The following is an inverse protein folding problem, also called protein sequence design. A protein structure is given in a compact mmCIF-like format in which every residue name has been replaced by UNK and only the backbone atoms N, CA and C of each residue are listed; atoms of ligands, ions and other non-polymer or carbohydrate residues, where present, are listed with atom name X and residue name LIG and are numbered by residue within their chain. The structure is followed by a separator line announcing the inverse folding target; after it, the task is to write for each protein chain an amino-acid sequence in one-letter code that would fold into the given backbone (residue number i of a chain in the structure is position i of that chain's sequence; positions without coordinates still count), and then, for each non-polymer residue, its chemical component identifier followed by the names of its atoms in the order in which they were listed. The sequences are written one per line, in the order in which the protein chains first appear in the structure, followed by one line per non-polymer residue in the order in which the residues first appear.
data_IF_318562198184
#
_entry.id   IF_318562198184
#
_cell.length_a   1.000
_cell.length_b   1.000
_cell.length_c   1.000
_cell.angle_alpha   90.00
_cell.angle_beta   90.00
_cell.angle_gamma   90.00
#
_symmetry.space_group_name_H-M   'P 1'
#
loop_
_entity.id
_entity.type
_entity.pdbx_description
1 polymer ?
#
# COMPACT_ATOMS: atom_id res chain seq x y z
N UNK A 1 8.09 -21.94 -18.66
CA UNK A 1 7.33 -21.40 -17.78
C UNK A 1 5.82 -20.96 -17.76
N UNK A 2 5.41 -20.39 -16.96
CA UNK A 2 3.56 -20.19 -17.06
C UNK A 2 4.04 -19.00 -16.96
N UNK A 3 3.19 -18.21 -17.18
CA UNK A 3 2.64 -16.79 -17.03
C UNK A 3 1.68 -16.75 -15.81
N UNK A 4 1.65 -15.47 -14.72
CA UNK A 4 1.06 -15.13 -13.37
C UNK A 4 0.08 -14.31 -14.03
N UNK A 5 -0.78 -14.40 -13.82
CA UNK A 5 -2.08 -12.94 -13.24
C UNK A 5 -2.16 -12.27 -12.60
N UNK A 6 -2.30 -11.21 -12.32
CA UNK A 6 -2.61 -10.06 -11.61
C UNK A 6 -1.51 -9.06 -11.44
N UNK A 7 -0.49 -9.13 -12.43
CA UNK A 7 0.81 -8.16 -12.35
C UNK A 7 0.34 -6.74 -13.56
N UNK A 8 0.10 -6.15 -12.97
CA UNK A 8 -0.40 -4.43 -13.96
C UNK A 8 0.93 -4.10 -14.41
N UNK A 9 1.98 -3.90 -13.51
CA UNK A 9 3.24 -3.57 -13.97
C UNK A 9 3.96 -4.05 -14.56
N UNK A 10 4.22 -5.47 -14.49
CA UNK A 10 5.21 -6.33 -14.28
C UNK A 10 4.43 -7.72 -15.39
N UNK A 11 5.48 -8.35 -16.33
CA UNK A 11 5.31 -9.93 -16.52
C UNK A 11 6.12 -10.20 -15.45
N UNK A 12 4.73 -11.70 -15.05
CA UNK A 12 5.35 -12.75 -13.98
C UNK A 12 5.02 -13.96 -14.30
N UNK A 13 6.51 -14.63 -13.83
CA UNK A 13 6.43 -15.97 -14.55
C UNK A 13 6.15 -16.84 -13.24
N UNK A 14 5.79 -18.21 -13.28
CA UNK A 14 6.33 -19.22 -12.67
C UNK A 14 7.35 -19.89 -13.68
N UNK A 15 8.64 -20.41 -13.42
CA UNK A 15 9.71 -21.41 -13.61
C UNK A 15 9.81 -22.19 -12.84
N UNK A 16 9.39 -23.50 -13.42
CA UNK A 16 9.85 -25.05 -13.35
C UNK A 16 11.19 -25.58 -12.97
N UNK A 17 12.02 -25.54 -11.84
CA UNK A 17 13.56 -25.70 -12.18
C UNK A 17 13.07 -27.25 -11.52
N UNK A 18 14.63 -28.10 -11.80
CA UNK A 18 14.56 -28.89 -10.73
C UNK A 18 14.40 -28.83 -9.33
N UNK A 19 15.04 -28.19 -8.67
CA UNK A 19 15.05 -27.80 -7.73
C UNK A 19 13.92 -27.16 -6.67
N UNK A 20 12.34 -27.50 -7.61
CA UNK A 20 11.94 -26.62 -7.20
C UNK A 20 10.93 -25.08 -8.01
N UNK A 21 9.52 -25.14 -8.13
CA UNK A 21 9.50 -24.03 -9.18
C UNK A 21 9.99 -22.05 -8.27
N UNK A 22 10.14 -21.33 -9.27
CA UNK A 22 10.68 -19.98 -9.42
C UNK A 22 9.72 -19.15 -9.69
N UNK A 23 9.90 -17.60 -8.84
CA UNK A 23 9.07 -16.98 -9.59
C UNK A 23 9.96 -15.41 -10.56
N UNK A 24 9.71 -15.09 -11.46
CA UNK A 24 10.46 -14.44 -12.21
C UNK A 24 9.55 -13.31 -12.45
N UNK A 25 10.29 -11.60 -12.53
CA UNK A 25 9.56 -10.49 -12.32
C UNK A 25 9.89 -9.90 -13.17
N UNK A 26 9.64 -9.56 -14.31
CA UNK A 26 9.78 -8.24 -15.64
C UNK A 26 9.08 -6.93 -15.43
N UNK A 27 9.72 -6.17 -15.16
CA UNK A 27 9.18 -4.86 -15.18
C UNK A 27 8.50 -4.29 -16.78
N UNK A 28 7.92 -4.06 -17.05
CA UNK A 28 6.79 -3.72 -18.26
C UNK A 28 7.39 -2.08 -18.20
N UNK A 29 7.54 -1.50 -19.79
CA UNK A 29 7.97 -0.24 -19.39
C UNK A 29 6.60 0.77 -20.17
N UNK A 30 5.35 0.03 -19.93
CA UNK A 30 3.96 0.32 -19.74
C UNK A 30 3.11 -0.12 -18.84
N UNK A 31 2.36 0.34 -18.24
CA UNK A 31 1.49 -0.02 -17.00
C UNK A 31 0.32 -0.83 -18.57
N UNK A 32 -0.29 -2.12 -17.66
CA UNK A 32 -1.61 -3.15 -18.34
C UNK A 32 -3.00 -2.16 -18.13
N UNK A 33 -2.51 -1.00 -17.52
CA UNK A 33 -3.97 -0.10 -17.47
C UNK A 33 -4.69 0.56 -18.66
N UNK A 34 -6.24 0.94 -18.41
CA UNK A 34 -6.56 1.79 -19.44
C UNK A 34 -6.32 3.32 -19.65
N UNK A 35 -5.54 3.77 -18.13
CA UNK A 35 -5.22 5.25 -18.78
C UNK A 35 -4.00 5.02 -19.35
N UNK A 36 -3.42 5.98 -20.24
CA UNK A 36 -1.43 6.27 -20.56
C UNK A 36 -1.12 5.95 -19.30
N UNK A 37 -0.40 5.89 -18.69
CA UNK A 37 0.30 5.51 -17.59
C UNK A 37 1.81 5.01 -18.02
N UNK A 38 2.92 6.32 -18.65
CA UNK A 38 4.30 5.72 -18.49
C UNK A 38 4.41 5.73 -17.30
N UNK A 39 5.88 4.64 -16.92
CA UNK A 39 6.14 4.72 -15.54
C UNK A 39 7.55 4.46 -15.82
N UNK A 40 8.68 4.66 -14.73
CA UNK A 40 10.13 4.57 -15.07
C UNK A 40 10.43 2.71 -15.09
N UNK A 41 10.84 2.38 -15.87
CA UNK A 41 11.89 1.22 -15.37
C UNK A 41 12.45 0.36 -14.46
N UNK A 42 13.00 1.52 -14.33
CA UNK A 42 13.77 1.41 -12.68
C UNK A 42 13.12 1.12 -11.37
N UNK A 43 11.91 1.29 -11.37
CA UNK A 43 11.10 0.61 -10.34
C UNK A 43 11.12 -0.77 -10.06
N UNK A 44 11.90 -1.27 -10.62
CA UNK A 44 11.98 -3.18 -10.81
C UNK A 44 13.55 -3.17 -9.66
N UNK A 45 14.45 -2.11 -10.26
CA UNK A 45 15.30 -2.35 -9.30
C UNK A 45 15.00 -1.91 -7.42
N UNK A 46 14.07 -0.85 -7.58
CA UNK A 46 13.80 -0.93 -6.37
C UNK A 46 12.92 -1.67 -5.31
N UNK A 47 12.62 -2.30 -6.33
CA UNK A 47 11.48 -3.24 -5.20
C UNK A 47 12.80 -4.15 -5.08
N UNK A 48 13.82 -4.63 -5.97
CA UNK A 48 14.40 -5.85 -5.70
C UNK A 48 15.61 -5.31 -4.25
N UNK A 49 15.38 -3.78 -4.54
CA UNK A 49 16.52 -3.62 -3.54
C UNK A 49 15.94 -3.97 -2.21
N UNK A 50 14.55 -2.82 -1.89
CA UNK A 50 13.42 -3.17 -0.63
C UNK A 50 13.57 -4.54 -0.26
N UNK A 51 13.12 -5.40 -1.24
CA UNK A 51 13.18 -7.44 -0.75
C UNK A 51 14.70 -7.55 -0.27
N UNK A 52 15.56 -6.97 -0.85
CA UNK A 52 17.04 -7.62 -0.29
C UNK A 52 17.76 -6.61 0.70
N UNK A 53 16.82 -5.43 1.07
CA UNK A 53 17.06 -4.48 2.66
C UNK A 53 16.56 -5.39 3.63
N UNK A 54 15.14 -5.57 3.13
CA UNK A 54 13.87 -5.66 4.37
C UNK A 54 14.39 -7.42 5.04
N UNK A 55 14.95 -7.98 3.88
CA UNK A 55 15.35 -9.62 4.13
C UNK A 55 16.54 -9.48 5.19
N UNK A 56 17.42 -8.83 5.23
CA UNK A 56 18.43 -8.37 6.30
C UNK A 56 17.65 -8.55 7.67
N UNK A 57 17.12 -8.43 7.93
CA UNK A 57 16.22 -8.34 9.41
C UNK A 57 15.03 -8.68 9.38
N UNK A 58 14.35 -8.83 8.46
CA UNK A 58 12.89 -9.44 8.57
C UNK A 58 12.37 -10.11 7.30
N UNK A 59 13.60 -11.55 7.22
CA UNK A 59 13.17 -12.59 6.08
C UNK A 59 11.96 -13.41 6.41
N UNK A 60 11.13 -13.55 7.33
CA UNK A 60 9.50 -13.90 7.26
C UNK A 60 8.81 -12.92 6.32
N UNK A 61 9.11 -11.78 6.45
CA UNK A 61 8.16 -10.95 5.46
C UNK A 61 8.29 -10.57 4.16
N UNK A 62 9.26 -11.10 3.38
CA UNK A 62 9.34 -11.23 2.47
C UNK A 62 9.87 -11.94 1.50
N UNK A 63 9.36 -12.19 0.22
CA UNK A 63 10.31 -13.74 -0.53
C UNK A 63 11.81 -13.60 -0.43
N UNK A 64 12.60 -14.56 -0.65
CA UNK A 64 13.86 -15.50 -0.60
C UNK A 64 14.05 -15.03 -2.17
N UNK A 65 14.98 -13.86 -2.37
CA UNK A 65 15.13 -13.48 -3.34
C UNK A 65 16.33 -15.02 -4.21
N UNK A 66 16.95 -14.77 -5.35
CA UNK A 66 17.36 -15.94 -5.86
C UNK A 66 18.27 -15.29 -6.81
N UNK A 67 17.78 -14.49 -7.85
CA UNK A 67 19.11 -14.10 -8.21
C UNK A 67 18.58 -12.68 -9.12
N UNK A 68 19.39 -11.59 -9.63
CA UNK A 68 19.01 -10.45 -10.07
C UNK A 68 19.81 -10.24 -11.41
N UNK A 69 19.20 -9.56 -12.67
CA UNK A 69 19.40 -9.77 -13.90
C UNK A 69 19.15 -7.85 -14.02
N UNK A 70 19.35 -7.06 -13.62
CA UNK A 70 19.54 -5.42 -13.30
C UNK A 70 19.93 -5.08 -15.19
N UNK A 71 20.31 -5.51 -16.03
CA UNK A 71 20.84 -5.82 -17.29
C UNK A 71 19.62 -5.47 -18.10
N UNK A 72 18.75 -7.03 -17.95
CA UNK A 72 17.20 -7.23 -18.62
C UNK A 72 16.02 -6.58 -17.73
N UNK A 73 16.50 -6.33 -16.54
CA UNK A 73 15.37 -5.54 -15.48
C UNK A 73 14.28 -6.72 -15.17
N UNK A 74 15.18 -7.78 -15.03
CA UNK A 74 14.66 -8.87 -14.45
C UNK A 74 15.46 -9.24 -12.91
N UNK A 75 14.15 -9.73 -11.86
CA UNK A 75 14.62 -10.48 -10.61
C UNK A 75 13.87 -11.85 -10.43
N UNK A 76 14.48 -12.90 -9.41
CA UNK A 76 13.88 -14.10 -9.38
C UNK A 76 14.11 -13.97 -7.90
N UNK A 77 12.97 -15.17 -7.47
CA UNK A 77 12.35 -14.86 -5.87
C UNK A 77 11.64 -16.38 -5.87
N UNK A 78 11.38 -16.87 -4.82
CA UNK A 78 10.92 -17.92 -4.46
C UNK A 78 9.61 -18.21 -5.17
N UNK A 79 8.96 -18.78 -5.27
CA UNK A 79 7.76 -19.12 -5.64
C UNK A 79 6.73 -19.27 -4.73
N UNK A 80 5.76 -18.45 -4.06
CA UNK A 80 5.04 -19.01 -3.01
C UNK A 80 3.57 -19.92 -3.16
N UNK A 81 3.82 -20.46 -2.90
CA UNK A 81 2.26 -21.79 -3.53
C UNK A 81 0.75 -20.57 -2.86
N UNK A 82 0.34 -20.26 -3.50
CA UNK A 82 -1.24 -19.60 -3.29
C UNK A 82 -2.05 -20.53 -2.46
N UNK A 83 -1.98 -21.90 -1.81
CA UNK A 83 -2.38 -22.86 -1.36
C UNK A 83 -1.81 -22.54 0.12
N UNK A 84 -0.80 -22.26 0.27
CA UNK A 84 -0.15 -21.79 2.16
C UNK A 84 0.21 -20.53 1.93
N UNK A 85 0.13 -19.49 0.74
CA UNK A 85 0.06 -18.06 0.61
C UNK A 85 -0.93 -17.26 -0.01
N UNK A 86 -2.25 -17.68 0.50
CA UNK A 86 -3.55 -16.71 -0.39
C UNK A 86 -3.10 -15.23 -0.14
N UNK A 87 -3.38 -14.31 -1.34
CA UNK A 87 -3.55 -13.26 -1.37
C UNK A 87 -4.39 -13.00 -0.52
N UNK A 88 -4.37 -11.45 0.32
CA UNK A 88 -5.08 -11.06 1.33
C UNK A 88 -6.22 -10.37 0.66
N UNK A 89 -6.09 -9.63 -0.25
CA UNK A 89 -7.19 -8.94 -0.79
C UNK A 89 -8.02 -10.30 -0.86
N UNK A 90 -8.37 -11.44 -1.55
CA UNK A 90 -8.71 -12.92 -1.82
C UNK A 90 -9.60 -12.72 -0.40
N UNK A 91 -8.73 -13.25 0.27
CA UNK A 91 -9.25 -13.66 1.73
C UNK A 91 -10.45 -12.89 2.21
N UNK A 92 -9.69 -11.59 2.08
CA UNK A 92 -10.94 -10.36 2.42
C UNK A 92 -12.62 -10.42 1.47
N UNK A 93 -12.20 -10.76 -0.14
CA UNK A 93 -13.45 -10.48 -1.01
C UNK A 93 -14.30 -11.84 -0.32
N UNK A 94 -14.08 -12.84 0.53
CA UNK A 94 -14.48 -14.01 1.00
C UNK A 94 -15.52 -13.53 2.69
N UNK A 95 -15.22 -12.54 2.58
CA UNK A 95 -15.44 -11.96 3.92
C UNK A 95 -14.80 -12.54 5.03
N UNK A 96 -13.82 -13.22 4.85
CA UNK A 96 -12.54 -13.82 5.70
C UNK A 96 -11.38 -12.59 6.34
N UNK A 97 -12.04 -11.42 7.07
CA UNK A 97 -11.11 -10.74 7.72
C UNK A 97 -10.91 -10.89 9.19
N UNK A 98 -9.86 -11.00 9.55
CA UNK A 98 -9.15 -11.65 10.43
C UNK A 98 -8.42 -10.22 11.04
N UNK A 99 -8.81 -9.29 12.51
CA UNK A 99 -8.36 -8.80 13.52
C UNK A 99 -6.66 -8.97 13.49
N UNK A 100 -6.73 -10.51 13.82
CA UNK A 100 -5.29 -10.46 14.38
C UNK A 100 -4.57 -10.84 13.23
N UNK A 101 -4.92 -11.31 12.40
CA UNK A 101 -3.67 -11.04 10.93
C UNK A 101 -3.28 -9.63 10.79
N UNK A 102 -4.20 -8.82 10.53
CA UNK A 102 -4.45 -6.72 10.54
C UNK A 102 -3.10 -6.42 11.41
N UNK A 103 -3.68 -7.11 12.84
CA UNK A 103 -2.29 -6.74 13.77
C UNK A 103 -1.10 -7.42 13.56
N UNK A 104 -0.90 -8.44 13.04
CA UNK A 104 0.04 -8.51 12.33
C UNK A 104 0.49 -8.25 11.37
N UNK A 105 -0.04 -7.25 10.66
CA UNK A 105 0.25 -6.29 9.42
C UNK A 105 0.98 -5.65 9.98
N UNK A 106 0.30 -4.45 10.70
CA UNK A 106 0.77 -3.78 12.23
C UNK A 106 2.30 -3.65 12.48
N UNK A 107 2.30 -4.73 13.38
CA UNK A 107 3.39 -5.40 14.10
C UNK A 107 4.24 -5.41 12.46
N UNK A 108 4.25 -5.84 11.62
CA UNK A 108 5.40 -6.24 10.68
C UNK A 108 5.88 -4.87 9.78
N UNK A 109 5.47 -4.04 9.60
CA UNK A 109 5.20 -2.73 8.72
C UNK A 109 6.13 -1.48 9.45
N UNK A 110 5.90 -1.38 10.73
CA UNK A 110 6.27 -0.72 11.57
C UNK A 110 7.16 -1.30 12.21
N UNK A 111 7.79 -2.36 11.95
CA UNK A 111 9.17 -3.16 12.18
C UNK A 111 10.56 -2.71 11.34
N UNK A 112 9.82 -2.94 9.90
CA UNK A 112 10.04 -2.29 8.66
C UNK A 112 10.52 -1.07 8.73
N UNK A 113 9.80 0.40 8.98
CA UNK A 113 10.04 2.08 9.07
C UNK A 113 10.94 1.45 10.47
N UNK A 114 11.18 0.98 11.48
CA UNK A 114 11.33 1.19 12.75
C UNK A 114 13.13 0.60 12.51
N UNK A 115 13.37 -0.36 11.53
CA UNK A 115 15.07 -0.97 11.72
C UNK A 115 14.77 0.44 10.42
N UNK A 116 14.74 1.19 9.44
CA UNK A 116 14.99 1.78 8.45
C UNK A 116 15.03 3.14 8.91
N UNK A 117 14.64 3.79 10.30
CA UNK A 117 14.65 4.98 10.22
C UNK A 117 15.81 5.66 10.78
N UNK A 118 15.82 6.62 10.11
CA UNK A 118 16.90 7.90 9.85
C UNK A 118 18.50 6.91 9.40
N UNK A 119 18.58 6.03 8.47
CA UNK A 119 19.66 5.41 8.14
C UNK A 119 19.89 6.40 6.80
N UNK A 120 21.17 6.62 6.74
CA UNK A 120 21.34 7.52 5.73
C UNK A 120 21.88 6.96 4.38
N UNK A 121 22.18 5.27 4.36
CA UNK A 121 22.56 4.46 3.22
C UNK A 121 21.20 4.80 2.74
N UNK A 122 20.38 4.03 3.44
CA UNK A 122 18.95 3.84 2.98
C UNK A 122 18.68 4.74 2.53
N UNK A 123 19.06 6.11 2.88
CA UNK A 123 18.04 7.21 2.35
C UNK A 123 18.53 7.64 0.86
N UNK A 124 20.10 7.40 0.78
CA UNK A 124 20.64 7.37 -0.41
C UNK A 124 20.48 6.11 -1.38
N UNK A 125 20.17 5.38 -1.22
CA UNK A 125 19.43 4.32 -2.07
C UNK A 125 18.34 4.20 -2.69
N UNK A 126 17.58 5.16 -1.68
CA UNK A 126 16.61 5.28 -2.34
C UNK A 126 15.63 6.34 -2.47
N UNK A 127 16.59 7.20 -3.01
CA UNK A 127 16.26 8.64 -3.36
C UNK A 127 15.11 8.92 -4.83
N UNK A 128 14.39 7.98 -4.64
CA UNK A 128 13.30 7.43 -5.89
C UNK A 128 12.20 8.86 -6.02
N UNK A 129 12.34 9.61 -5.54
CA UNK A 129 10.96 11.05 -5.15
C UNK A 129 10.51 11.29 -6.37
N UNK A 130 10.96 11.14 -7.23
CA UNK A 130 10.68 11.34 -8.64
C UNK A 130 9.26 10.20 -8.84
N UNK A 131 9.80 9.26 -8.99
CA UNK A 131 9.47 7.63 -9.27
C UNK A 131 7.79 7.76 -8.61
N UNK A 132 8.47 7.98 -6.89
CA UNK A 132 7.17 7.91 -5.71
C UNK A 132 6.26 8.90 -6.17
N UNK A 133 6.45 10.36 -6.74
CA UNK A 133 5.48 11.05 -7.07
C UNK A 133 4.73 10.91 -8.09
N UNK A 134 5.78 10.39 -9.35
CA UNK A 134 4.74 9.83 -10.57
C UNK A 134 3.71 8.53 -10.11
N UNK A 135 4.37 7.67 -9.54
CA UNK A 135 3.06 7.17 -9.32
C UNK A 135 2.56 6.53 -8.31
N UNK A 136 2.68 7.50 -7.38
CA UNK A 136 1.54 7.43 -6.12
C UNK A 136 1.02 8.99 -5.72
N UNK A 137 1.90 9.79 -6.04
CA UNK A 137 1.32 11.42 -5.35
C UNK A 137 0.34 12.12 -6.32
N UNK A 138 0.86 12.03 -7.57
CA UNK A 138 0.41 12.76 -8.78
C UNK A 138 -1.03 12.14 -9.12
N UNK A 139 -0.98 10.20 -9.44
CA UNK A 139 -2.10 9.64 -10.35
C UNK A 139 -3.47 9.35 -8.97
N UNK A 140 -2.96 9.81 -7.79
CA UNK A 140 -4.08 10.03 -6.81
C UNK A 140 -4.35 11.72 -6.49
N UNK A 141 -3.66 12.01 -5.58
CA UNK A 141 -4.09 13.57 -4.71
C UNK A 141 -3.91 14.46 -5.57
N UNK A 142 -3.01 14.34 -6.89
CA UNK A 142 -3.02 16.12 -7.81
C UNK A 142 -4.24 15.62 -8.70
N UNK A 143 -4.15 14.16 -9.55
CA UNK A 143 -5.28 14.08 -10.26
C UNK A 143 -6.84 13.86 -9.70
N UNK A 144 -7.18 13.72 -8.48
CA UNK A 144 -8.36 13.82 -7.98
C UNK A 144 -8.19 15.26 -7.34
N UNK A 145 -7.73 16.16 -7.10
CA UNK A 145 -7.28 17.29 -7.16
C UNK A 145 -8.14 18.44 -8.36
N UNK A 146 -7.26 18.11 -9.54
CA UNK A 146 -8.02 18.54 -10.92
C UNK A 146 -9.68 18.01 -10.74
N UNK A 147 -10.47 17.09 -10.27
CA UNK A 147 -11.67 17.00 -10.36
C UNK A 147 -12.36 17.13 -9.50
N UNK A 148 -11.68 17.70 -8.28
CA UNK A 148 -12.38 18.39 -7.31
C UNK A 148 -11.33 19.98 -6.75
N UNK A 149 -12.13 21.17 -7.92
CA UNK A 149 -10.94 22.18 -7.65
C UNK A 149 -11.26 22.92 -6.09
N UNK A 150 -12.38 22.66 -5.50
CA UNK A 150 -12.40 23.40 -4.26
C UNK A 150 -11.70 22.45 -3.40
N UNK A 151 -11.08 21.20 -3.30
CA UNK A 151 -10.22 20.48 -2.67
C UNK A 151 -8.56 20.69 -3.16
N UNK A 152 -8.48 21.14 -4.26
CA UNK A 152 -7.26 20.90 -5.14
C UNK A 152 -6.09 21.46 -4.14
N UNK A 153 -5.99 22.95 -3.10
CA UNK A 153 -5.76 23.61 -2.55
C UNK A 153 -5.06 22.11 -0.95
N UNK A 154 -6.24 22.21 -0.39
CA UNK A 154 -5.81 20.56 1.07
C UNK A 154 -4.84 19.03 -0.14
N UNK A 155 -5.20 19.12 -0.96
CA UNK A 155 -4.73 17.67 -1.62
C UNK A 155 -3.51 18.26 -2.00
N UNK A 156 -3.01 19.57 -2.79
CA UNK A 156 -1.41 19.93 -2.60
C UNK A 156 -0.72 19.76 -1.32
N UNK A 157 -1.79 20.62 -0.50
CA UNK A 157 -0.51 20.46 0.79
C UNK A 157 -0.56 19.01 1.04
N UNK A 158 -1.20 17.63 1.16
CA UNK A 158 -1.29 16.66 1.49
C UNK A 158 0.14 16.41 0.30
N UNK A 159 0.06 16.48 -0.47
CA UNK A 159 1.40 16.05 -1.28
C UNK A 159 2.69 16.80 -0.95
N UNK A 160 2.35 17.64 -0.60
CA UNK A 160 3.77 19.10 0.06
C UNK A 160 4.35 17.80 1.49
N UNK A 161 3.25 17.77 2.37
CA UNK A 161 3.69 17.01 3.47
C UNK A 161 4.28 15.60 2.98
N UNK A 162 3.61 14.88 2.31
CA UNK A 162 4.39 13.64 2.21
C UNK A 162 5.11 13.62 1.62
N UNK A 163 5.78 14.42 0.51
CA UNK A 163 6.73 14.48 -0.57
C UNK A 163 8.23 15.21 0.57
N UNK A 164 7.78 15.86 1.70
CA UNK A 164 9.01 16.51 2.48
C UNK A 164 9.22 15.58 3.76
N UNK A 165 8.78 14.78 4.20
CA UNK A 165 8.36 13.87 5.18
C UNK A 165 9.73 12.74 5.04
N UNK A 166 10.99 12.60 5.94
CA UNK A 166 12.06 11.74 5.18
C UNK A 166 11.75 10.91 6.48
N UNK A 167 11.41 9.82 6.90
CA UNK A 167 11.94 8.94 8.25
C UNK A 167 12.10 7.86 7.92
N UNK A 168 11.77 7.15 7.12
CA UNK A 168 12.44 5.75 6.70
C UNK A 168 12.11 4.93 5.54
N UNK A 169 12.17 3.25 5.35
CA UNK A 169 11.98 2.97 4.33
C UNK A 169 10.59 2.74 3.85
N UNK A 170 9.78 4.01 3.06
CA UNK A 170 8.74 3.20 3.03
C UNK A 170 8.23 1.95 1.65
N UNK A 171 7.82 1.14 1.47
CA UNK A 171 7.27 0.29 0.47
C UNK A 171 6.20 0.81 -0.55
N UNK A 172 5.19 2.18 0.01
CA UNK A 172 4.60 2.55 -0.81
C UNK A 172 3.42 2.48 -1.92
N UNK A 173 3.13 0.73 -1.77
CA UNK A 173 1.86 0.19 -1.97
C UNK A 173 1.64 -0.98 -1.18
N UNK A 174 1.69 -0.66 0.27
CA UNK A 174 0.86 -1.36 1.60
C UNK A 174 -0.40 -1.60 0.71
N UNK A 175 -1.11 -2.88 0.07
CA UNK A 175 -2.21 -2.84 -0.47
C UNK A 175 -3.13 -3.95 0.32
N UNK A 176 -3.66 -4.59 0.33
CA UNK A 176 -4.05 -6.05 0.37
C UNK A 176 -3.84 -7.17 -0.68
N UNK A 177 -3.52 -6.47 -2.10
CA UNK A 177 -3.71 -7.24 -3.06
C UNK A 177 -2.47 -7.74 -3.33
N UNK A 178 -1.03 -6.90 -2.56
CA UNK A 178 -0.03 -7.13 -2.39
C UNK A 178 0.83 -7.75 -0.81
N UNK A 179 -0.04 -8.69 -0.06
CA UNK A 179 0.17 -8.94 0.91
C UNK A 179 -0.17 -10.25 0.80
N UNK A 180 1.01 -11.33 0.79
CA UNK A 180 0.51 -12.73 1.41
C UNK A 180 0.33 -13.04 2.29
N UNK A 181 -1.09 -13.69 2.72
CA UNK A 181 -1.34 -14.42 4.15
C UNK A 181 -0.49 -15.46 4.37
N UNK A 182 0.83 -15.74 4.88
CA UNK A 182 2.23 -16.39 5.27
C UNK A 182 1.90 -17.24 7.01
N UNK A 183 2.59 -18.50 7.10
CA UNK A 183 2.47 -19.31 7.93
C UNK A 183 2.96 -18.16 9.48
N UNK A 184 4.07 -17.76 8.90
CA UNK A 184 4.65 -16.91 10.41
C UNK A 184 4.63 -15.48 10.00
N UNK A 185 3.43 -15.12 9.45
CA UNK A 185 2.91 -13.66 9.60
C UNK A 185 2.38 -13.34 7.88
N UNK A 186 2.71 -11.64 7.45
CA UNK A 186 2.66 -11.12 6.38
C UNK A 186 3.76 -11.10 5.80
N UNK A 187 3.75 -11.62 4.36
CA UNK A 187 4.02 -11.22 3.02
C UNK A 187 4.24 -10.17 2.21
N UNK A 188 5.26 -9.45 2.24
CA UNK A 188 4.80 -7.54 1.22
C UNK A 188 5.23 -8.51 0.28
N UNK A 189 4.92 -7.82 -1.10
CA UNK A 189 5.16 -7.80 -2.26
C UNK A 189 4.86 -6.79 -2.97
N UNK A 190 5.46 -6.59 -4.55
CA UNK A 190 5.03 -5.09 -5.40
C UNK A 190 6.07 -4.17 -4.50
N UNK A 191 6.95 -3.31 -4.19
CA UNK A 191 7.20 -2.79 -3.47
C UNK A 191 8.57 -2.03 -4.65
N UNK A 192 7.22 -1.93 -5.74
CA UNK A 192 8.49 -0.83 -7.04
C UNK A 192 8.17 0.72 -6.33
N UNK A 193 7.08 1.00 -5.49
CA UNK A 193 6.97 2.29 -5.15
C UNK A 193 7.63 2.67 -4.11
N UNK A 194 8.99 1.70 -3.89
CA UNK A 194 9.76 2.00 -2.66
C UNK A 194 10.56 3.12 -2.50
N UNK A 195 10.53 3.97 -1.54
CA UNK A 195 11.42 5.52 -1.51
C UNK A 195 11.48 5.58 0.45
N UNK A 196 12.53 6.40 0.33
CA UNK A 196 13.04 6.76 1.47
C UNK A 196 11.98 8.18 2.31
N UNK A 197 10.94 8.06 2.87
CA UNK A 197 9.87 9.01 2.67
C UNK A 197 9.16 8.62 4.32
N UNK A 198 8.10 9.11 4.01
CA UNK A 198 6.72 9.51 5.37
C UNK A 198 6.14 8.06 5.56
N UNK A 199 6.68 7.18 6.65
CA UNK A 199 5.43 5.54 7.18
C UNK A 199 4.11 6.60 7.13
N UNK A 200 4.07 7.39 7.14
CA UNK A 200 2.06 7.37 7.42
C UNK A 200 1.78 7.25 6.09
N UNK A 201 2.53 7.27 4.90
CA UNK A 201 1.69 6.82 3.63
C UNK A 201 1.10 5.50 3.68
N UNK A 202 2.33 4.61 3.85
CA UNK A 202 2.19 2.66 3.81
C UNK A 202 0.93 2.56 5.15
N UNK A 203 0.26 2.76 5.89
CA UNK A 203 -0.25 2.38 6.94
C UNK A 203 -1.62 3.44 6.46
N UNK A 204 -1.61 4.80 5.85
CA UNK A 204 -2.93 5.51 5.14
C UNK A 204 -3.25 4.62 4.18
N UNK A 205 -2.89 4.42 3.34
CA UNK A 205 -2.75 3.26 2.21
C UNK A 205 -3.27 2.16 2.36
N UNK A 206 -2.76 1.48 3.73
CA UNK A 206 -3.44 0.07 3.86
C UNK A 206 -4.65 0.19 3.97
N UNK A 207 -5.08 1.30 5.08
CA UNK A 207 -6.17 1.50 5.75
C UNK A 207 -7.72 1.90 5.06
N UNK A 208 -6.79 2.76 4.18
CA UNK A 208 -7.84 3.19 3.01
C UNK A 208 -8.42 1.97 2.59
N UNK A 209 -7.47 1.05 2.29
CA UNK A 209 -8.25 -0.41 1.61
C UNK A 209 -9.47 -1.04 2.51
N UNK A 210 -8.56 -1.05 3.41
CA UNK A 210 -10.42 -1.83 4.61
C UNK A 210 -11.22 -1.33 4.86
N UNK A 211 -11.07 0.01 4.51
CA UNK A 211 -12.34 1.12 4.32
C UNK A 211 -13.27 1.03 3.09
N UNK A 212 -12.51 0.58 2.30
CA UNK A 212 -13.43 0.21 1.10
C UNK A 212 -14.17 -0.69 0.71
N UNK A 213 -13.31 -1.65 1.60
CA UNK A 213 -13.97 -3.17 1.65
C UNK A 213 -15.16 -3.32 2.31
N UNK A 214 -15.66 -2.20 2.77
CA UNK A 214 -17.01 -2.28 3.57
C UNK A 214 -18.10 -2.23 2.74
N UNK A 215 -17.94 -1.88 1.86
CA UNK A 215 -18.90 -1.83 0.52
C UNK A 215 -18.48 -2.91 -0.66
N UNK A 216 -17.33 -3.43 -0.75
CA UNK A 216 -16.86 -4.60 -1.56
C UNK A 216 -17.67 -5.72 -0.88
N UNK A 217 -17.82 -5.87 0.45
CA UNK A 217 -17.85 -7.39 1.47
C UNK A 217 -19.12 -6.81 2.10
N UNK A 218 -20.59 -6.25 2.06
CA UNK A 218 -20.93 -5.43 3.08
C UNK A 218 -21.40 -6.44 4.23
N UNK A 219 -21.34 -7.53 4.36
CA UNK A 219 -21.61 -8.44 5.38
C UNK A 219 -19.97 -9.02 6.54
N UNK A 220 -19.39 -8.09 5.68
CA UNK A 220 -17.77 -8.60 6.61
C UNK A 220 -17.50 -7.11 6.99
N UNK A 221 -18.59 -5.79 6.90
CA UNK A 221 -17.96 -4.61 7.51
C UNK A 221 -17.82 -3.98 8.61
N UNK A 222 -17.96 -4.60 9.71
CA UNK A 222 -17.54 -4.99 11.22
C UNK A 222 -16.39 -5.13 11.76
N UNK A 223 -16.29 -6.26 10.60
CA UNK A 223 -14.89 -7.29 11.05
C UNK A 223 -13.38 -6.41 10.13
N UNK A 224 -13.54 -5.75 9.11
CA UNK A 224 -12.83 -4.89 8.32
C UNK A 224 -12.79 -3.48 9.15
N UNK A 225 -13.57 -2.98 10.33
CA UNK A 225 -13.63 -2.10 10.86
C UNK A 225 -12.29 -2.42 12.31
N UNK A 226 -12.73 -3.71 12.59
CA UNK A 226 -12.02 -4.37 13.70
C UNK A 226 -10.78 -4.15 13.08
N UNK A 227 -10.25 -4.89 11.57
CA UNK A 227 -8.89 -4.59 11.15
C UNK A 227 -8.26 -3.92 11.41
N UNK A 228 -8.93 -3.13 10.97
CA UNK A 228 -8.52 -1.20 10.67
C UNK A 228 -8.15 -0.99 11.89
N UNK A 229 -8.67 -1.13 13.11
CA UNK A 229 -8.18 -1.05 14.36
C UNK A 229 -7.34 -1.83 14.89
N UNK A 230 -7.10 -2.78 14.70
CA UNK A 230 -6.02 -3.71 15.33
C UNK A 230 -5.06 -3.34 14.08
N UNK A 231 -4.96 -3.74 13.22
CA UNK A 231 -3.53 -2.67 12.02
C UNK A 231 -2.84 -1.51 13.01
N UNK A 232 -4.18 -0.16 12.88
CA UNK A 232 -3.46 1.25 13.33
C UNK A 232 -2.93 1.11 14.62
N UNK A 233 -4.28 0.63 15.92
CA UNK A 233 -2.97 -0.06 17.03
C UNK A 233 -1.66 -0.32 17.19
N UNK A 234 -1.73 -1.18 16.77
CA UNK A 234 -0.47 -2.49 16.71
C UNK A 234 0.42 -1.73 15.69
N UNK A 235 0.10 -0.88 14.72
CA UNK A 235 1.23 -0.01 14.04
C UNK A 235 2.03 0.78 15.22
N UNK A 236 0.77 1.85 15.58
CA UNK A 236 0.97 2.58 16.35
C UNK A 236 1.64 3.14 17.33
N UNK A 237 1.55 1.89 18.46
CA UNK A 237 1.95 1.45 19.83
C UNK A 237 3.51 1.11 19.17
N UNK A 238 3.98 1.26 18.55
CA UNK A 238 5.89 0.29 17.83
C UNK A 238 6.37 1.73 17.70
N UNK A 239 5.79 2.70 16.97
CA UNK A 239 6.11 3.95 16.03
C UNK A 239 7.77 3.96 17.32
N UNK A 240 8.36 4.65 17.09
CA UNK A 240 9.85 4.77 17.13
C UNK A 240 10.69 6.17 16.84
N UNK A 241 10.65 6.34 15.44
CA UNK A 241 11.14 7.70 14.87
C UNK A 241 10.91 8.66 15.11
N UNK A 242 9.66 8.96 16.00
CA UNK A 242 8.82 10.02 15.84
C UNK A 242 8.21 9.92 17.27
N UNK A 243 6.99 10.87 17.79
CA UNK A 243 6.08 10.89 18.66
C UNK A 243 5.25 9.90 17.39
N UNK A 244 4.23 9.09 18.37
CA UNK A 244 2.85 8.77 17.94
C UNK A 244 2.14 9.27 17.16
N UNK A 245 1.92 10.21 18.28
CA UNK A 245 0.46 11.49 18.02
C UNK A 245 0.52 11.97 16.82
N UNK A 246 2.11 12.51 16.24
CA UNK A 246 2.34 12.98 14.65
C UNK A 246 2.19 12.15 13.58
N UNK A 247 2.92 10.87 13.43
CA UNK A 247 2.66 9.76 12.80
C UNK A 247 1.20 9.55 12.40
N UNK A 248 0.01 9.60 13.77
CA UNK A 248 -1.21 9.31 13.69
C UNK A 248 -1.98 10.22 12.98
N UNK A 249 -1.56 11.62 13.23
CA UNK A 249 -2.23 12.65 12.67
C UNK A 249 -1.97 12.77 11.04
N UNK A 250 -1.20 12.63 11.00
CA UNK A 250 -0.46 12.60 9.57
C UNK A 250 -0.81 11.65 8.55
N UNK A 251 -1.09 10.27 9.13
CA UNK A 251 -1.65 9.21 8.40
C UNK A 251 -3.30 9.35 8.39
N UNK A 252 -4.36 10.38 9.49
CA UNK A 252 -5.40 10.50 9.96
C UNK A 252 -6.01 11.69 8.55
N UNK A 253 -4.64 12.22 8.30
CA UNK A 253 -4.99 13.62 7.45
C UNK A 253 -5.03 13.24 5.98
N UNK A 254 -3.56 12.23 5.68
CA UNK A 254 -3.54 11.74 3.94
C UNK A 254 -4.53 10.59 3.52
N UNK A 255 -5.49 10.31 4.97
CA UNK A 255 -6.33 8.64 4.41
C UNK A 255 -8.00 9.36 4.03
N UNK A 256 -8.43 10.45 3.95
CA UNK A 256 -9.01 11.00 2.87
C UNK A 256 -9.07 11.17 2.19
N UNK A 257 -7.85 11.90 1.76
CA UNK A 257 -7.34 12.16 0.20
C UNK A 257 -6.84 11.18 -0.77
N UNK A 258 -6.34 9.68 -0.22
CA UNK A 258 -6.35 8.44 -0.82
C UNK A 258 -7.54 7.71 -0.97
N UNK A 259 -8.66 7.84 -0.34
CA UNK A 259 -9.86 7.20 -0.13
C UNK A 259 -11.21 8.12 -1.49
N UNK A 260 -10.78 9.35 -1.44
CA UNK A 260 -10.99 9.97 -2.69
C UNK A 260 -10.33 9.64 -3.99
N UNK A 261 -9.38 9.93 -3.31
CA UNK A 261 -8.35 9.38 -5.49
C UNK A 261 -8.28 7.74 -5.73
N UNK A 262 -9.01 6.92 -4.69
CA UNK A 262 -9.36 5.93 -5.42
C UNK A 262 -10.51 5.71 -5.68
N UNK A 263 -11.56 6.84 -6.15
CA UNK A 263 -12.82 6.91 -6.55
C UNK A 263 -12.18 7.80 -8.07
N UNK A 264 -11.73 8.98 -7.47
CA UNK A 264 -11.27 10.48 -8.54
C UNK A 264 -9.96 10.18 -8.48
N UNK A 265 -9.41 9.18 -8.30
CA UNK A 265 -7.92 9.55 -9.07
C UNK A 265 -7.57 9.57 -10.38
N UNK A 266 -6.60 8.48 -10.66
CA UNK A 266 -6.12 7.62 -12.31
C UNK A 266 -6.08 6.48 -11.85
N UNK A 267 -5.90 5.81 -10.58
CA UNK A 267 -6.57 4.78 -9.81
C UNK A 267 -7.61 3.82 -9.19
N UNK A 268 -8.53 4.14 -9.68
CA UNK A 268 -9.65 3.86 -8.98
C UNK A 268 -9.72 2.22 -8.49
N UNK A 269 -10.62 2.06 -7.78
CA UNK A 269 -10.83 1.05 -7.31
C UNK A 269 -11.76 -0.15 -8.27
N UNK A 270 -11.73 -0.96 -8.68
CA UNK A 270 -11.93 -1.57 -9.64
C UNK A 270 -13.02 -2.27 -9.38
N UNK A 271 -13.46 -2.60 -7.88
CA UNK A 271 -14.62 -3.21 -7.57
C UNK A 271 -15.90 -2.62 -7.25
N UNK A 272 -15.56 -1.80 -6.53
CA UNK A 272 -16.78 0.02 -6.83
C UNK A 272 -17.56 0.28 -7.83
N UNK A 273 -18.69 -0.42 -8.19
CA UNK A 273 -18.98 0.19 -9.74
C UNK A 273 -20.39 1.26 -9.38
N UNK A 274 -20.79 0.76 -8.39
CA UNK A 274 -22.20 1.47 -7.79
C UNK A 274 -21.31 3.17 -7.60
N UNK A 275 -22.30 4.06 -8.57
CA UNK A 275 -22.01 5.34 -7.95
C UNK A 275 -22.53 5.63 -6.59
N UNK A 276 -23.53 5.17 -6.15
CA UNK A 276 -24.61 5.64 -4.78
C UNK A 276 -23.14 4.90 -4.18
N UNK A 277 -22.30 3.86 -3.77
CA UNK A 277 -21.33 4.01 -3.23
C UNK A 277 -20.13 4.50 -2.80
N UNK A 278 -19.85 4.92 -4.56
CA UNK A 278 -18.88 6.14 -4.49
C UNK A 278 -18.99 7.55 -3.92
N UNK A 279 -20.69 7.39 -4.17
CA UNK A 279 -21.00 9.02 -4.02
C UNK A 279 -20.57 9.13 -1.88
N UNK A 280 -20.91 7.79 -1.09
CA UNK A 280 -20.66 7.80 -0.11
C UNK A 280 -19.44 7.79 0.63
N UNK A 281 -17.93 7.62 -0.13
CA UNK A 281 -17.01 8.07 -0.46
C UNK A 281 -16.25 9.06 -0.26
N UNK A 282 -17.13 9.65 -1.87
CA UNK A 282 -17.14 11.02 -1.87
C UNK A 282 -17.49 11.77 -0.77
N UNK A 283 -18.74 11.70 0.00
CA UNK A 283 -19.14 12.38 0.92
C UNK A 283 -18.11 12.43 2.19
N UNK A 284 -17.52 11.03 2.91
CA UNK A 284 -17.07 11.38 3.97
C UNK A 284 -15.62 11.92 3.79
N UNK A 285 -15.09 11.28 2.98
CA UNK A 285 -13.64 12.19 2.63
C UNK A 285 -14.04 13.57 2.02
N UNK A 286 -14.90 14.18 1.51
CA UNK A 286 -14.70 15.41 1.21
C UNK A 286 -15.21 15.93 2.51
N UNK A 287 -15.95 15.62 3.65
CA UNK A 287 -15.64 15.99 4.99
C UNK A 287 -15.00 16.25 5.48
N UNK A 288 -13.79 14.82 5.68
CA UNK A 288 -12.67 15.12 6.36
C UNK A 288 -11.61 15.40 5.68
N UNK A 289 -11.69 16.04 4.44
CA UNK A 289 -10.26 16.74 3.82
C UNK A 289 -11.07 18.57 3.85
N UNK A 290 -12.29 18.89 4.84
CA UNK A 290 -12.68 20.13 4.84
C UNK A 290 -12.78 20.32 6.69
N UNK A 291 -12.43 19.16 7.18
CA UNK A 291 -12.00 19.55 8.52
C UNK A 291 -11.44 17.93 8.86
N UNK A 292 -10.14 18.18 8.80
CA UNK A 292 -8.93 17.28 8.81
C UNK A 292 -8.64 16.54 10.18
N UNK A 293 -9.30 15.38 10.43
CA UNK A 293 -8.79 14.69 11.53
C UNK A 293 -7.12 14.64 12.25
N UNK A 294 -6.95 13.96 13.32
CA UNK A 294 -5.96 13.77 14.20
C UNK A 294 -5.84 12.72 14.60
N UNK A 295 -6.89 11.95 14.20
CA UNK A 295 -6.62 10.19 14.85
C UNK A 295 -7.53 9.58 13.95
N UNK A 296 -7.00 8.19 13.36
CA UNK A 296 -7.88 7.44 12.44
C UNK A 296 -9.11 7.15 13.19
N UNK A 297 -8.98 6.88 14.39
CA UNK A 297 -10.63 6.59 14.83
C UNK A 297 -11.96 7.79 14.56
N UNK A 298 -11.01 8.81 14.15
CA UNK A 298 -12.18 9.75 13.73
C UNK A 298 -12.83 8.89 12.55
N UNK A 299 -12.00 8.77 11.49
CA UNK A 299 -12.03 8.45 10.12
C UNK A 299 -12.63 7.00 10.73
N UNK A 300 -12.34 6.25 11.07
CA UNK A 300 -13.03 4.93 10.94
C UNK A 300 -14.28 5.32 11.42
N UNK A 301 -14.70 5.88 12.39
CA UNK A 301 -15.90 6.05 12.84
C UNK A 301 -17.11 7.09 12.04
N UNK A 302 -16.28 7.88 11.56
CA UNK A 302 -17.23 8.88 10.49
C UNK A 302 -17.71 7.40 9.12
N UNK A 303 -16.43 6.67 8.56
CA UNK A 303 -17.20 5.79 7.68
C UNK A 303 -18.16 4.47 8.89
N UNK A 304 -17.95 4.46 9.74
CA UNK A 304 -18.85 3.26 9.96
C UNK A 304 -20.53 4.20 10.17
N UNK A 305 -20.48 5.54 10.70
CA UNK A 305 -21.94 6.00 10.55
C UNK A 305 -22.46 6.12 8.80
N UNK A 306 -21.53 6.72 7.99
CA UNK A 306 -21.87 6.52 6.57
C UNK A 306 -22.56 5.17 6.10
N UNK A 307 -21.75 4.16 6.84
CA UNK A 307 -22.09 2.74 6.33
C UNK A 307 -23.39 2.10 7.10
N UNK A 308 -23.47 3.05 8.52
CA UNK A 308 -24.76 2.65 8.70
C UNK A 308 -24.62 1.57 10.25
N UNK A 309 -23.31 1.43 10.60
CA UNK A 309 -22.64 0.65 11.82
C UNK A 309 -22.72 1.44 13.21
#
# INVERSE_FOLDING_TARGET
MTALAGGVSSDIWRVDLADGPICVKRALPRLKVAAQWQVPVERNIYEHAWIDTVSRFCPQAVPRLIGHDPKSGLFAMAYLDPSEYPVWKARLREGRADPAFAAQVGVTLCAIHCATAGDGDIRARFASDTIFHAIRLEPYLIAAGERHPDLAATLRALVETTATTKYALVHGDVSPKNILVGGEGPVFLDAECAWYGDPAFDLAFCLNHLLLKCLWTPHAAKEFLACFRALADTYLARVSWEPRRECEARAARLLPGLFLARIDGKSPVEYLTDERDKDRVRKVARTLLLEPPNQLEIVCNKWAGEIGL
#
